data_IF_336344210926
#
_entry.id   IF_336344210926
#
_cell.length_a   1.000
_cell.length_b   1.000
_cell.length_c   1.000
_cell.angle_alpha   90.00
_cell.angle_beta   90.00
_cell.angle_gamma   90.00
#
_symmetry.space_group_name_H-M   'P 1'
#
loop_
_entity.id
_entity.type
_entity.pdbx_description
1 polymer ?
#
# COMPACT_ATOMS: atom_id res chain seq x y z
N UNK A 1 -21.45 59.59 -2.32
CA UNK A 1 -21.18 58.42 -3.63
C UNK A 1 -22.69 57.62 -4.51
N UNK A 2 -22.47 57.66 -5.59
CA UNK A 2 -23.25 57.29 -6.60
C UNK A 2 -23.75 55.93 -6.44
N UNK A 3 -25.19 55.90 -6.74
CA UNK A 3 -26.39 54.43 -6.95
C UNK A 3 -25.59 53.55 -7.98
N UNK A 4 -25.73 52.73 -7.92
CA UNK A 4 -26.73 51.17 -8.81
C UNK A 4 -25.56 50.36 -9.96
N UNK A 5 -25.55 49.17 -9.87
CA UNK A 5 -26.57 48.67 -10.34
C UNK A 5 -26.61 47.25 -10.04
N UNK A 6 -27.87 46.76 -10.00
CA UNK A 6 -28.70 45.65 -10.04
C UNK A 6 -28.99 44.82 -8.82
N UNK A 7 -29.81 45.09 -8.25
CA UNK A 7 -30.67 43.96 -7.24
C UNK A 7 -30.96 42.56 -8.47
N UNK A 8 -31.47 41.69 -7.75
CA UNK A 8 -32.74 40.81 -8.10
C UNK A 8 -32.47 39.85 -8.85
N UNK A 9 -31.83 38.23 -7.92
CA UNK A 9 -33.30 37.48 -7.49
C UNK A 9 -32.42 36.09 -6.81
N UNK A 10 -33.22 36.04 -5.61
CA UNK A 10 -33.03 34.61 -5.18
C UNK A 10 -33.24 33.68 -6.22
N UNK A 11 -32.40 32.60 -5.59
CA UNK A 11 -33.19 30.80 -5.92
C UNK A 11 -31.92 29.96 -5.32
N UNK A 12 -32.82 29.18 -4.20
CA UNK A 12 -31.81 28.05 -3.57
C UNK A 12 -31.82 26.99 -4.43
N UNK A 13 -30.55 26.77 -5.05
CA UNK A 13 -30.17 25.18 -5.36
C UNK A 13 -29.54 24.76 -4.42
N UNK A 14 -30.06 24.01 -3.51
CA UNK A 14 -29.73 22.56 -3.12
C UNK A 14 -28.03 22.56 -3.23
N UNK A 15 -28.08 22.31 -1.79
CA UNK A 15 -26.92 21.22 -1.23
C UNK A 15 -26.96 20.15 -2.22
N UNK A 16 -25.71 20.50 -3.35
CA UNK A 16 -25.92 19.39 -4.02
C UNK A 16 -25.19 18.23 -3.61
N UNK A 17 -25.51 16.94 -3.15
CA UNK A 17 -24.51 15.96 -2.45
C UNK A 17 -23.54 15.77 -2.73
N UNK A 18 -22.45 16.36 -2.71
CA UNK A 18 -21.26 16.02 -2.93
C UNK A 18 -20.90 14.54 -3.08
N UNK A 19 -21.53 14.28 -4.67
CA UNK A 19 -21.29 12.86 -5.33
C UNK A 19 -20.04 12.53 -4.59
N UNK A 20 -20.19 11.40 -3.69
CA UNK A 20 -18.56 10.69 -3.14
C UNK A 20 -18.02 9.69 -4.67
N UNK A 21 -18.79 9.42 -5.43
CA UNK A 21 -18.23 9.12 -6.65
C UNK A 21 -17.16 9.95 -7.73
N UNK A 22 -17.37 10.98 -7.10
CA UNK A 22 -16.37 11.78 -7.98
C UNK A 22 -14.83 11.92 -7.76
N UNK A 23 -14.79 11.52 -6.81
CA UNK A 23 -13.24 11.20 -6.86
C UNK A 23 -12.79 9.52 -6.69
N UNK A 24 -13.85 8.86 -6.69
CA UNK A 24 -13.74 7.32 -7.40
C UNK A 24 -13.42 7.36 -8.42
N UNK A 25 -13.37 7.77 -9.25
CA UNK A 25 -13.00 8.02 -10.65
C UNK A 25 -12.12 7.95 -11.22
N UNK A 26 -11.27 9.29 -10.67
CA UNK A 26 -10.15 9.43 -10.75
C UNK A 26 -8.92 8.62 -9.95
N UNK A 27 -9.48 8.13 -9.40
CA UNK A 27 -8.58 6.79 -8.94
C UNK A 27 -8.47 5.54 -9.74
N UNK A 28 -9.46 5.54 -10.72
CA UNK A 28 -9.63 4.03 -11.66
C UNK A 28 -8.73 4.83 -12.93
N UNK A 29 -8.32 6.04 -13.05
CA UNK A 29 -7.75 6.51 -14.61
C UNK A 29 -6.08 6.11 -14.05
N UNK A 30 -5.59 6.38 -13.31
CA UNK A 30 -4.28 6.74 -13.11
C UNK A 30 -3.09 5.58 -13.16
N UNK A 31 -3.62 4.33 -13.34
CA UNK A 31 -3.16 3.43 -13.82
C UNK A 31 -3.76 1.79 -14.05
N UNK A 32 -4.31 1.12 -14.51
CA UNK A 32 -4.87 0.08 -14.94
C UNK A 32 -4.20 -1.01 -14.65
N UNK A 33 -2.88 -0.59 -14.40
CA UNK A 33 -1.84 -1.96 -13.64
C UNK A 33 -0.92 -1.32 -12.62
N UNK A 34 -1.14 -0.98 -11.61
CA UNK A 34 0.01 0.24 -10.95
C UNK A 34 0.86 -1.17 -9.99
N UNK A 35 2.47 -0.84 -10.37
CA UNK A 35 3.58 -1.65 -10.70
C UNK A 35 4.34 -0.72 -9.27
N UNK A 36 5.20 -1.37 -8.43
CA UNK A 36 5.90 -1.11 -7.67
C UNK A 36 7.01 -1.90 -7.13
N UNK A 37 8.27 -2.03 -6.94
CA UNK A 37 9.06 -2.81 -6.58
C UNK A 37 9.39 -1.99 -5.37
N UNK A 38 9.78 -2.44 -4.02
CA UNK A 38 10.40 -2.21 -2.88
C UNK A 38 10.77 -3.41 -2.72
N UNK A 39 12.54 -2.63 -1.44
CA UNK A 39 13.20 -3.72 -0.94
C UNK A 39 13.76 -2.89 -0.25
N UNK A 40 13.92 -3.56 1.10
CA UNK A 40 14.94 -2.82 2.46
C UNK A 40 15.85 -4.32 2.73
N UNK A 41 17.07 -4.08 3.42
CA UNK A 41 17.90 -4.73 4.30
C UNK A 41 18.18 -3.92 5.64
N UNK A 42 18.39 -4.33 7.04
CA UNK A 42 19.23 -3.76 8.13
C UNK A 42 20.08 -5.15 8.02
N UNK A 43 21.22 -4.53 8.68
CA UNK A 43 22.22 -5.35 9.25
C UNK A 43 22.87 -4.03 10.52
N UNK A 44 22.40 -5.04 11.69
CA UNK A 44 22.89 -4.29 12.75
C UNK A 44 23.71 -5.83 13.52
N UNK A 45 25.23 -5.91 13.44
CA UNK A 45 25.95 -7.00 14.14
C UNK A 45 25.97 -6.75 15.76
N UNK A 46 25.63 -5.71 16.29
CA UNK A 46 25.99 -5.45 17.68
C UNK A 46 24.39 -5.53 18.23
N UNK A 47 23.66 -5.08 17.89
CA UNK A 47 21.88 -5.55 18.11
C UNK A 47 21.21 -7.07 17.74
N UNK A 48 22.19 -7.29 17.29
CA UNK A 48 21.55 -8.96 16.41
C UNK A 48 20.26 -8.89 15.36
N UNK A 49 20.44 -7.67 14.48
CA UNK A 49 18.89 -7.00 14.44
C UNK A 49 18.90 -7.31 12.61
N UNK A 50 18.59 -8.32 12.47
CA UNK A 50 18.85 -8.45 10.43
C UNK A 50 17.21 -8.73 9.90
N UNK A 51 17.09 -7.95 9.33
CA UNK A 51 16.02 -7.86 9.12
C UNK A 51 15.54 -7.55 6.72
N UNK A 52 15.14 -8.38 6.56
CA UNK A 52 15.00 -8.18 4.72
C UNK A 52 14.02 -7.99 4.85
N UNK A 53 13.40 -7.58 3.64
CA UNK A 53 11.80 -7.50 2.88
C UNK A 53 12.42 -7.39 1.59
N UNK A 54 11.72 -8.11 0.54
CA UNK A 54 11.09 -7.41 -0.60
C UNK A 54 10.10 -7.63 -1.39
N UNK A 55 9.21 -6.80 -1.81
CA UNK A 55 7.96 -6.81 -2.11
C UNK A 55 7.51 -6.44 -3.73
N UNK A 56 7.04 -6.96 -4.45
CA UNK A 56 6.62 -6.40 -5.80
C UNK A 56 5.34 -6.60 -6.24
N UNK A 57 4.71 -5.88 -6.97
CA UNK A 57 3.31 -5.48 -7.63
C UNK A 57 3.54 -5.53 -8.68
N UNK A 58 2.46 -6.07 -9.34
CA UNK A 58 1.93 -6.41 -10.42
C UNK A 58 0.61 -6.23 -10.99
N UNK A 59 0.29 -5.04 -10.94
CA UNK A 59 -1.62 -5.02 -11.58
C UNK A 59 -1.84 -5.33 -9.41
N UNK A 60 -2.73 -6.33 -9.85
CA UNK A 60 -3.60 -7.36 -8.46
C UNK A 60 -2.48 -8.02 -7.89
N UNK A 61 -1.55 -8.56 -8.56
CA UNK A 61 -0.47 -9.25 -7.85
C UNK A 61 0.38 -8.95 -7.17
N UNK A 62 0.56 -8.98 -5.95
CA UNK A 62 1.50 -8.84 -5.09
C UNK A 62 2.30 -9.87 -4.23
N UNK A 63 3.28 -10.35 -4.48
CA UNK A 63 4.05 -11.05 -3.91
C UNK A 63 5.87 -10.45 -3.46
N UNK A 64 5.94 -11.39 -2.69
CA UNK A 64 7.14 -10.55 -1.25
C UNK A 64 7.53 -11.93 -0.70
N UNK A 65 9.08 -11.35 0.26
CA UNK A 65 9.48 -12.19 0.98
C UNK A 65 10.03 -11.03 2.25
N UNK A 66 9.54 -11.58 3.47
CA UNK A 66 10.51 -11.04 4.53
C UNK A 66 10.91 -12.17 5.53
N UNK A 67 12.24 -11.54 6.11
CA UNK A 67 12.97 -12.52 6.60
C UNK A 67 13.13 -11.79 8.22
N UNK A 68 13.48 -12.16 9.14
CA UNK A 68 13.55 -11.68 10.30
C UNK A 68 14.67 -12.55 11.21
N UNK A 69 15.53 -12.10 12.38
CA UNK A 69 16.35 -13.28 13.00
C UNK A 69 15.15 -13.19 14.33
N UNK A 70 14.83 -14.36 14.80
CA UNK A 70 14.16 -14.31 15.98
C UNK A 70 14.61 -14.87 17.22
N UNK A 71 14.22 -15.26 18.37
CA UNK A 71 14.61 -14.73 19.84
C UNK A 71 15.52 -16.04 19.86
N UNK A 72 15.59 -17.08 19.42
CA UNK A 72 15.99 -18.30 19.27
C UNK A 72 17.63 -18.10 18.36
N UNK A 73 17.79 -16.89 17.45
CA UNK A 73 19.04 -16.86 17.04
C UNK A 73 18.53 -17.76 15.18
N UNK A 74 17.58 -18.02 15.10
CA UNK A 74 17.09 -18.56 13.63
C UNK A 74 16.25 -17.89 13.00
N UNK A 75 16.49 -17.79 11.58
CA UNK A 75 16.48 -16.74 10.88
C UNK A 75 15.24 -17.50 10.25
N UNK A 76 13.72 -16.59 10.17
CA UNK A 76 12.09 -16.84 9.50
C UNK A 76 12.12 -16.18 8.29
N UNK A 77 12.14 -16.92 7.23
CA UNK A 77 11.03 -16.27 6.01
C UNK A 77 9.99 -16.46 6.05
N UNK A 78 9.53 -15.82 5.55
CA UNK A 78 7.81 -15.32 4.95
C UNK A 78 8.13 -15.30 3.86
N UNK A 79 7.33 -16.21 2.27
CA UNK A 79 7.16 -15.87 1.31
C UNK A 79 6.11 -15.21 1.74
N UNK A 80 5.62 -14.86 0.21
CA UNK A 80 4.10 -14.44 0.58
C UNK A 80 3.20 -14.19 -0.82
N UNK A 81 2.20 -14.42 -1.09
CA UNK A 81 1.25 -14.27 -2.52
C UNK A 81 0.24 -13.60 -2.07
N UNK A 82 -0.45 -12.37 -2.48
CA UNK A 82 -2.00 -11.96 -2.81
C UNK A 82 -2.04 -11.92 -4.02
N UNK A 83 -3.27 -12.53 -4.56
CA UNK A 83 -3.90 -12.84 -6.04
C UNK A 83 -5.40 -12.55 -5.98
N UNK A 84 -6.14 -11.46 -6.30
CA UNK A 84 -7.37 -11.39 -6.00
C UNK A 84 -8.09 -12.85 -6.68
N UNK A 85 -7.55 -13.80 -7.34
CA UNK A 85 -7.87 -14.78 -7.63
C UNK A 85 -7.51 -16.44 -7.35
N UNK A 86 -6.75 -16.26 -6.21
CA UNK A 86 -6.13 -17.18 -5.64
C UNK A 86 -6.05 -16.86 -3.85
N UNK A 87 -6.52 -18.00 -2.91
CA UNK A 87 -6.70 -17.86 -1.51
C UNK A 87 -4.90 -17.30 -1.48
N UNK A 88 -4.94 -16.00 -0.55
CA UNK A 88 -3.55 -15.89 0.14
C UNK A 88 -2.85 -16.77 0.69
N UNK A 89 -1.29 -17.39 0.00
CA UNK A 89 -0.18 -18.10 -0.26
C UNK A 89 0.89 -17.89 1.15
N UNK A 90 0.86 -18.09 2.70
CA UNK A 90 2.05 -17.45 3.28
C UNK A 90 3.03 -19.40 3.19
N UNK A 91 4.07 -18.92 2.95
CA UNK A 91 5.31 -20.50 3.47
C UNK A 91 6.02 -19.44 4.06
N UNK A 92 6.40 -20.23 5.58
CA UNK A 92 7.39 -20.06 6.44
C UNK A 92 8.55 -20.85 6.15
N UNK A 93 9.95 -20.47 6.00
CA UNK A 93 11.01 -21.38 5.98
C UNK A 93 12.28 -20.89 7.08
N UNK A 94 12.17 -22.05 7.78
CA UNK A 94 13.71 -22.03 9.12
C UNK A 94 14.67 -22.13 8.39
N UNK A 95 15.71 -20.92 8.79
CA UNK A 95 17.46 -21.00 7.95
C UNK A 95 18.03 -21.31 9.10
N UNK A 96 19.43 -21.01 8.81
CA UNK A 96 20.22 -21.91 10.43
C UNK A 96 20.34 -20.57 10.94
N UNK A 97 21.23 -21.35 12.35
CA UNK A 97 21.59 -20.82 13.39
C UNK A 97 22.58 -19.48 13.26
N UNK A 98 22.44 -18.33 13.45
CA UNK A 98 23.66 -17.65 13.46
C UNK A 98 24.76 -17.64 14.87
N UNK A 99 25.95 -18.24 14.44
CA UNK A 99 26.24 -18.71 15.39
C UNK A 99 28.15 -17.90 15.95
#
# INVERSE_FOLDING_TARGET
MVLKLHEILLLAIAARPLNVDYLSDRCRTLNHNPQYQFSFDIKDDESTNYHNRKETRDGDKISGSYSVVDSDGFIRTVTYTADPKEVPAFRHRQGILLS
#
